data_IF_554891932629
#
_entry.id   IF_554891932629
#
_cell.length_a   1.000
_cell.length_b   1.000
_cell.length_c   1.000
_cell.angle_alpha   90.00
_cell.angle_beta   90.00
_cell.angle_gamma   90.00
#
_symmetry.space_group_name_H-M   'P 1'
#
loop_
_entity.id
_entity.type
_entity.pdbx_description
1 polymer ?
#
# COMPACT_ATOMS: atom_id res chain seq x y z
N UNK A 1 4.39 0.58 -34.70
CA UNK A 1 4.61 -0.95 -33.97
C UNK A 1 3.39 -0.98 -33.07
N UNK A 2 2.51 -1.53 -33.69
CA UNK A 2 1.55 -2.44 -32.94
C UNK A 2 1.90 -2.90 -31.77
N UNK A 3 1.30 -2.55 -30.39
CA UNK A 3 1.52 -3.46 -28.86
C UNK A 3 0.34 -4.37 -29.15
N UNK A 4 1.65 -5.18 -29.26
CA UNK A 4 0.51 -6.48 -29.05
C UNK A 4 -0.41 -6.86 -27.54
N UNK A 5 -1.21 -8.23 -27.57
CA UNK A 5 -2.38 -8.11 -26.64
C UNK A 5 -1.96 -8.04 -25.43
N UNK A 6 -1.84 -7.10 -24.57
CA UNK A 6 -1.76 -6.97 -22.81
C UNK A 6 -1.54 -8.85 -22.05
N UNK A 7 -0.55 -9.16 -21.19
CA UNK A 7 -0.10 -9.97 -20.76
C UNK A 7 -1.58 -10.84 -20.10
N UNK A 8 -2.23 -11.37 -19.98
CA UNK A 8 -3.03 -12.54 -19.98
C UNK A 8 -3.39 -12.74 -18.37
N UNK A 9 -2.42 -12.69 -17.63
CA UNK A 9 -2.04 -13.31 -16.72
C UNK A 9 -2.80 -12.28 -15.26
N UNK A 10 -4.00 -13.49 -15.29
CA UNK A 10 -4.63 -13.29 -14.04
C UNK A 10 -3.71 -13.11 -12.68
N UNK A 11 -3.67 -12.65 -11.56
CA UNK A 11 -3.23 -12.91 -10.24
C UNK A 11 -3.88 -13.65 -9.62
N UNK A 12 -2.75 -14.87 -9.11
CA UNK A 12 -3.12 -16.17 -8.12
C UNK A 12 -4.46 -15.35 -7.42
N UNK A 13 -5.57 -16.07 -7.43
CA UNK A 13 -6.76 -15.83 -6.54
C UNK A 13 -6.64 -16.66 -5.50
N UNK A 14 -7.59 -16.99 -4.26
CA UNK A 14 -7.69 -18.04 -3.24
C UNK A 14 -8.55 -18.31 -3.44
N UNK A 15 -8.90 -19.70 -3.11
CA UNK A 15 -9.97 -20.52 -3.16
C UNK A 15 -11.17 -19.77 -2.82
N UNK A 16 -11.48 -18.98 -1.89
CA UNK A 16 -13.05 -17.82 -1.47
C UNK A 16 -12.99 -16.72 -2.60
N UNK A 17 -12.05 -16.25 -3.48
CA UNK A 17 -11.93 -15.31 -4.14
C UNK A 17 -12.61 -15.72 -5.71
N UNK A 18 -12.04 -17.21 -5.61
CA UNK A 18 -12.01 -18.20 -6.71
C UNK A 18 -14.02 -18.29 -7.26
N UNK A 19 -13.84 -18.96 -6.30
CA UNK A 19 -15.92 -18.98 -5.95
C UNK A 19 -16.37 -17.65 -6.14
N UNK A 20 -16.61 -16.99 -5.11
CA UNK A 20 -17.18 -15.52 -5.55
C UNK A 20 -16.69 -14.68 -7.19
N UNK A 21 -15.66 -15.22 -7.68
CA UNK A 21 -15.59 -14.76 -8.94
C UNK A 21 -16.52 -15.80 -10.58
N UNK A 22 -16.93 -16.82 -10.10
CA UNK A 22 -17.20 -17.86 -10.54
C UNK A 22 -18.90 -17.45 -10.61
N UNK A 23 -19.51 -16.82 -8.93
CA UNK A 23 -20.64 -16.81 -8.65
C UNK A 23 -21.81 -15.33 -9.49
N UNK A 24 -20.21 -14.57 -9.64
CA UNK A 24 -20.74 -13.22 -10.04
C UNK A 24 -20.55 -13.42 -12.01
N UNK A 25 -20.12 -14.03 -12.35
CA UNK A 25 -19.49 -14.19 -13.59
C UNK A 25 -21.13 -14.94 -14.28
N UNK A 26 -21.67 -15.99 -13.81
CA UNK A 26 -22.78 -16.63 -13.85
C UNK A 26 -24.22 -15.47 -13.82
N UNK A 27 -23.84 -14.99 -12.66
CA UNK A 27 -25.32 -13.45 -12.25
C UNK A 27 -25.32 -12.64 -13.24
N UNK A 28 -23.82 -12.45 -13.78
CA UNK A 28 -24.05 -11.42 -15.16
C UNK A 28 -23.93 -11.75 -16.19
N UNK A 29 -24.10 -13.37 -17.00
CA UNK A 29 -24.01 -13.58 -17.82
C UNK A 29 -26.08 -14.00 -18.05
N UNK A 30 -26.12 -14.24 -16.51
CA UNK A 30 -27.80 -14.71 -16.54
C UNK A 30 -28.63 -13.51 -17.08
N UNK A 31 -27.82 -11.81 -16.86
CA UNK A 31 -28.64 -11.09 -16.93
C UNK A 31 -28.35 -10.50 -18.18
N UNK A 32 -27.47 -11.11 -19.50
CA UNK A 32 -27.20 -10.76 -20.79
C UNK A 32 -25.73 -9.63 -20.35
N UNK A 33 -25.38 -9.32 -19.19
CA UNK A 33 -24.96 -8.47 -19.17
C UNK A 33 -23.40 -8.53 -20.03
N UNK A 34 -22.63 -9.56 -19.82
CA UNK A 34 -21.99 -10.27 -20.22
C UNK A 34 -21.69 -11.47 -21.22
N UNK A 35 -20.79 -11.75 -21.74
CA UNK A 35 -20.99 -13.44 -22.82
C UNK A 35 -19.34 -13.90 -22.91
N UNK A 36 -18.99 -15.16 -23.24
CA UNK A 36 -17.88 -15.55 -23.29
C UNK A 36 -17.33 -14.75 -25.06
N UNK A 37 -16.14 -14.38 -24.41
CA UNK A 37 -15.19 -13.77 -26.04
C UNK A 37 -14.19 -14.26 -25.94
N UNK A 38 -13.64 -14.17 -27.17
CA UNK A 38 -12.27 -15.18 -27.64
C UNK A 38 -11.20 -14.02 -28.36
N UNK A 39 -11.44 -12.63 -27.62
CA UNK A 39 -10.62 -11.61 -27.91
C UNK A 39 -9.44 -11.81 -27.24
N UNK A 40 -8.46 -11.61 -28.38
CA UNK A 40 -6.82 -11.46 -27.92
C UNK A 40 -6.65 -10.10 -26.30
N UNK A 41 -7.48 -9.54 -26.49
CA UNK A 41 -7.21 -8.33 -25.31
C UNK A 41 -7.65 -8.93 -24.20
N UNK A 42 -6.91 -9.20 -23.26
CA UNK A 42 -7.54 -9.40 -21.37
C UNK A 42 -7.35 -8.34 -20.15
N UNK A 43 -7.74 -7.78 -19.75
CA UNK A 43 -7.73 -7.06 -18.24
C UNK A 43 -7.43 -8.28 -16.67
N UNK A 44 -6.68 -8.45 -15.90
CA UNK A 44 -6.73 -9.11 -15.08
C UNK A 44 -7.78 -8.42 -14.42
N UNK A 45 -9.13 -9.27 -13.27
CA UNK A 45 -10.01 -8.68 -12.00
C UNK A 45 -8.89 -8.22 -11.62
N UNK A 46 -9.28 -7.53 -10.47
CA UNK A 46 -8.67 -7.05 -9.24
C UNK A 46 -10.12 -6.53 -7.84
N UNK A 47 -9.94 -8.01 -6.93
CA UNK A 47 -11.21 -7.89 -6.28
C UNK A 47 -11.11 -6.90 -5.05
N UNK A 48 -12.16 -6.06 -5.41
CA UNK A 48 -11.65 -4.10 -3.92
C UNK A 48 -12.69 -4.82 -2.78
N UNK A 49 -12.07 -5.08 -1.57
CA UNK A 49 -12.81 -5.29 -0.83
C UNK A 49 -13.70 -4.68 -0.08
N UNK A 50 -14.70 -4.71 1.08
CA UNK A 50 -15.93 -4.46 1.15
C UNK A 50 -16.97 -5.01 2.31
N UNK A 51 -17.46 -5.09 3.30
CA UNK A 51 -18.31 -6.03 4.39
C UNK A 51 -20.08 -6.64 4.40
N UNK A 52 -20.12 -6.85 3.46
CA UNK A 52 -21.88 -7.93 3.45
C UNK A 52 -21.53 -9.20 3.01
N UNK A 53 -20.13 -9.33 3.01
CA UNK A 53 -19.45 -10.50 1.59
C UNK A 53 -20.25 -9.31 0.37
N UNK A 54 -20.69 -8.38 -0.09
CA UNK A 54 -20.55 -7.34 -0.50
C UNK A 54 -20.01 -6.32 0.06
N UNK A 55 -19.97 -5.14 -1.07
CA UNK A 55 -18.35 -3.88 -0.53
C UNK A 55 -18.64 -2.95 0.44
N UNK A 56 -18.99 -3.24 2.02
CA UNK A 56 -19.06 -2.49 2.73
C UNK A 56 -17.58 -1.80 3.71
N UNK A 57 -17.94 -0.05 4.02
CA UNK A 57 -16.87 0.86 4.63
C UNK A 57 -16.31 0.64 5.62
N UNK A 58 -14.64 0.55 5.92
CA UNK A 58 -14.01 0.41 6.77
C UNK A 58 -14.90 1.35 7.75
N UNK A 59 -15.16 1.01 9.06
CA UNK A 59 -15.35 2.36 10.38
C UNK A 59 -14.37 3.01 10.98
N UNK A 60 -13.35 2.55 11.74
CA UNK A 60 -12.70 2.06 12.83
C UNK A 60 -11.22 2.62 11.73
N UNK A 61 -9.90 2.99 11.55
CA UNK A 61 -8.80 3.35 11.39
C UNK A 61 -7.43 3.40 12.64
N UNK A 62 -6.47 2.64 12.43
CA UNK A 62 -5.69 3.10 12.90
C UNK A 62 -4.49 2.47 12.34
N UNK A 63 -3.54 3.66 12.52
CA UNK A 63 -2.30 4.01 12.05
C UNK A 63 -1.03 4.21 12.83
N UNK A 64 -0.07 2.84 13.12
CA UNK A 64 1.10 2.59 13.50
C UNK A 64 1.99 2.87 12.96
N UNK A 65 3.20 4.05 13.20
CA UNK A 65 4.26 4.14 12.28
C UNK A 65 5.34 3.54 13.31
N UNK A 66 6.39 3.06 13.11
CA UNK A 66 7.57 2.99 13.83
C UNK A 66 8.55 4.34 14.03
N UNK A 67 9.41 3.81 14.78
CA UNK A 67 10.69 4.90 15.10
C UNK A 67 11.89 4.40 14.32
N UNK A 68 12.67 4.94 13.71
CA UNK A 68 13.53 4.89 13.29
C UNK A 68 13.99 3.89 12.02
N UNK A 69 12.97 3.39 11.78
CA UNK A 69 12.78 2.61 10.57
C UNK A 69 13.77 1.29 10.40
N UNK A 70 14.66 1.72 8.95
CA UNK A 70 15.15 0.66 9.20
C UNK A 70 16.53 0.61 9.94
N UNK A 71 16.93 1.39 10.51
CA UNK A 71 17.26 1.05 11.58
C UNK A 71 16.84 0.23 12.58
N UNK A 72 15.87 -0.32 12.86
CA UNK A 72 15.54 -1.70 13.69
C UNK A 72 16.18 -2.82 13.09
N UNK A 73 16.67 -2.73 11.93
CA UNK A 73 17.15 -4.54 12.25
C UNK A 73 18.32 -4.26 11.70
N UNK A 74 19.26 -5.52 12.41
CA UNK A 74 20.41 -5.49 12.23
C UNK A 74 21.02 -6.19 10.88
N UNK A 75 22.03 -5.23 10.72
CA UNK A 75 23.30 -5.79 9.47
C UNK A 75 23.85 -7.31 9.74
N UNK A 76 24.00 -8.08 9.00
CA UNK A 76 24.98 -9.54 9.04
C UNK A 76 26.06 -8.95 9.22
N UNK A 77 26.53 -9.55 10.22
CA UNK A 77 28.09 -8.93 10.84
C UNK A 77 29.34 -8.72 9.89
N UNK A 78 28.93 -9.91 8.83
CA UNK A 78 30.02 -9.90 7.88
C UNK A 78 29.78 -9.14 7.13
N UNK A 79 28.59 -8.39 6.51
CA UNK A 79 27.87 -7.14 5.71
C UNK A 79 28.35 -5.84 6.19
N UNK A 80 28.70 -5.59 7.36
CA UNK A 80 28.70 -4.34 8.39
C UNK A 80 29.79 -3.58 7.39
N UNK A 81 31.36 -4.16 6.85
CA UNK A 81 32.02 -3.20 6.32
C UNK A 81 31.55 -3.03 5.37
N UNK A 82 30.73 -3.42 4.38
CA UNK A 82 30.17 -3.15 3.14
C UNK A 82 29.61 -1.83 3.51
N UNK A 83 29.28 -1.13 4.84
CA UNK A 83 28.03 -0.12 4.61
C UNK A 83 28.85 0.93 5.17
N UNK A 84 30.50 0.87 5.47
CA UNK A 84 31.43 1.75 5.73
C UNK A 84 31.23 3.14 5.38
N UNK A 85 31.05 4.30 5.71
CA UNK A 85 31.25 5.77 6.07
C UNK A 85 32.02 6.64 6.11
N UNK A 86 32.73 7.60 5.76
CA UNK A 86 34.00 8.31 5.88
C UNK A 86 33.46 9.88 6.79
N UNK A 87 34.06 10.01 7.49
CA UNK A 87 34.15 11.84 7.79
C UNK A 87 35.55 11.98 7.84
N UNK A 88 35.70 13.34 8.25
CA UNK A 88 37.27 14.05 8.10
C UNK A 88 38.49 13.73 8.91
N UNK A 89 37.32 12.75 9.81
CA UNK A 89 38.66 12.61 10.59
C UNK A 89 38.73 11.05 11.10
N UNK A 90 37.79 10.25 10.81
CA UNK A 90 37.74 8.51 10.58
C UNK A 90 36.21 8.18 10.19
N UNK A 91 37.09 6.58 9.89
CA UNK A 91 35.88 6.45 9.32
C UNK A 91 34.95 5.79 10.29
N UNK A 92 33.91 5.19 10.21
CA UNK A 92 32.29 4.53 10.43
C UNK A 92 32.03 3.42 9.81
N UNK A 93 31.58 2.33 10.36
CA UNK A 93 30.48 1.43 9.77
C UNK A 93 29.24 1.34 10.50
N UNK A 94 27.79 0.92 10.14
CA UNK A 94 26.71 0.76 10.30
C UNK A 94 26.72 -0.50 10.42
N UNK A 95 25.89 -1.01 12.41
CA UNK A 95 25.56 -2.22 12.68
C UNK A 95 24.46 -2.36 12.32
N UNK A 96 23.65 -1.34 11.55
CA UNK A 96 21.79 -1.78 11.74
C UNK A 96 21.58 -0.96 10.47
N UNK A 97 20.55 -1.38 9.95
CA UNK A 97 20.55 -1.30 8.51
C UNK A 97 20.55 0.33 8.07
N UNK A 98 21.84 0.94 7.21
CA UNK A 98 21.26 2.58 6.98
C UNK A 98 20.42 2.89 6.16
N UNK A 99 19.74 4.25 5.57
CA UNK A 99 19.27 4.92 4.90
C UNK A 99 19.76 4.50 3.32
N UNK A 100 19.25 4.70 2.17
CA UNK A 100 20.00 4.44 0.67
C UNK A 100 20.74 3.28 0.15
N UNK A 101 20.35 2.08 0.85
CA UNK A 101 20.82 0.96 0.57
C UNK A 101 19.38 0.85 -0.59
N UNK A 102 20.17 0.21 -1.45
CA UNK A 102 19.48 -0.51 -2.83
C UNK A 102 18.05 -1.19 -2.50
N UNK A 103 18.52 -2.20 -1.47
CA UNK A 103 17.69 -3.63 -1.31
C UNK A 103 17.25 -2.97 0.30
N UNK A 104 17.44 -1.64 0.72
CA UNK A 104 16.91 -1.97 2.67
C UNK A 104 15.28 -1.67 2.33
N UNK A 105 14.59 -1.49 1.49
CA UNK A 105 12.87 -1.56 1.42
C UNK A 105 12.33 -3.17 1.39
N UNK A 106 12.84 -3.31 0.31
CA UNK A 106 12.78 -4.86 0.48
C UNK A 106 13.19 -6.04 1.43
N UNK A 107 14.20 -5.62 2.36
CA UNK A 107 14.39 -6.36 3.10
C UNK A 107 14.23 -6.03 4.20
N UNK A 108 13.25 -4.91 4.68
CA UNK A 108 12.97 -4.48 5.49
C UNK A 108 11.11 -4.96 5.82
N UNK A 109 10.34 -4.96 3.84
CA UNK A 109 9.63 -5.42 3.98
C UNK A 109 9.04 -6.87 4.30
N UNK A 110 10.32 -7.38 3.78
CA UNK A 110 10.78 -9.23 4.41
C UNK A 110 10.67 -9.42 5.71
N UNK A 111 11.03 -8.67 6.65
CA UNK A 111 11.50 -8.86 8.01
C UNK A 111 10.16 -8.56 8.72
N UNK A 112 9.32 -7.38 8.12
CA UNK A 112 8.09 -6.98 8.90
C UNK A 112 7.28 -8.41 8.63
N UNK A 113 6.69 -8.53 7.18
CA UNK A 113 6.41 -9.62 6.67
C UNK A 113 6.84 -11.30 7.48
N UNK A 114 7.75 -11.51 7.93
CA UNK A 114 8.08 -12.17 9.24
C UNK A 114 7.61 -12.15 10.33
N UNK A 115 7.73 -10.94 10.93
CA UNK A 115 7.49 -11.21 12.52
C UNK A 115 5.88 -11.14 12.43
N UNK A 116 5.39 -10.21 11.14
CA UNK A 116 3.69 -10.24 11.87
C UNK A 116 2.87 -11.36 10.80
N UNK A 117 4.18 -12.04 10.69
CA UNK A 117 2.95 -12.95 9.08
C UNK A 117 1.76 -13.94 9.88
N UNK A 118 1.32 -13.80 11.39
CA UNK A 118 0.10 -14.58 11.79
C UNK A 118 -1.34 -13.79 11.60
N UNK A 119 -0.85 -12.45 11.83
CA UNK A 119 -1.67 -11.54 12.22
C UNK A 119 -2.16 -10.45 10.36
N UNK A 120 -0.80 -10.36 9.31
CA UNK A 120 -1.18 -10.05 7.85
C UNK A 120 -2.36 -10.36 7.52
N UNK A 121 -2.88 -9.54 6.79
CA UNK A 121 -4.00 -9.88 5.67
C UNK A 121 -5.08 -10.07 6.87
N UNK A 122 -5.31 -10.40 7.81
CA UNK A 122 -6.49 -10.55 9.14
C UNK A 122 -7.06 -9.26 9.21
N UNK A 123 -5.82 -8.73 9.90
CA UNK A 123 -6.61 -7.15 10.06
C UNK A 123 -5.19 -6.31 10.60
N UNK A 124 -4.08 -6.61 9.93
CA UNK A 124 -3.02 -5.65 9.62
C UNK A 124 -3.01 -5.27 7.95
N UNK A 125 -2.45 -4.67 7.68
CA UNK A 125 -2.10 -4.44 6.19
C UNK A 125 -0.75 -3.39 7.18
N UNK A 126 0.48 -4.16 6.09
CA UNK A 126 1.80 -4.05 6.33
C UNK A 126 2.28 -3.09 4.88
N UNK A 127 2.91 -1.93 5.08
CA UNK A 127 3.58 -0.89 4.21
C UNK A 127 4.72 -0.49 4.30
N UNK A 128 5.95 -0.49 4.04
CA UNK A 128 7.10 -0.53 4.45
C UNK A 128 6.72 0.05 5.97
N UNK A 129 6.97 1.62 6.79
CA UNK A 129 7.16 1.84 7.92
C UNK A 129 5.63 1.80 8.45
N UNK A 130 4.80 1.77 7.74
CA UNK A 130 3.20 2.10 8.27
C UNK A 130 2.36 0.65 8.65
N UNK A 131 1.81 0.88 9.84
CA UNK A 131 1.03 -0.49 9.69
C UNK A 131 -0.47 0.40 10.39
N UNK A 132 -1.48 -0.70 8.77
CA UNK A 132 -3.00 -0.06 9.21
C UNK A 132 -3.27 -1.31 9.75
N UNK A 133 -4.50 -0.47 10.56
CA UNK A 133 -5.83 -1.82 10.80
C UNK A 133 -7.26 -0.37 10.14
N UNK A 134 -7.43 -1.41 9.81
CA UNK A 134 -9.44 -1.16 9.72
C UNK A 134 -10.37 -2.56 9.80
N UNK A 135 -11.07 -1.74 11.13
CA UNK A 135 -11.98 -2.71 11.62
C UNK A 135 -13.63 -2.38 11.20
N UNK A 136 -14.84 -2.86 11.14
CA UNK A 136 -16.02 -3.06 10.86
C UNK A 136 -16.74 -2.14 12.38
N UNK A 137 -16.47 -3.49 13.49
CA UNK A 137 -16.46 -2.72 14.83
C UNK A 137 -15.69 -2.83 15.37
N UNK A 138 -15.94 -1.66 16.60
CA UNK A 138 -15.13 -1.27 17.57
C UNK A 138 -14.44 -1.99 18.61
N UNK A 139 -15.30 -3.09 18.94
CA UNK A 139 -14.53 -4.34 19.87
C UNK A 139 -13.31 -5.16 19.19
N UNK A 140 -14.02 -5.43 17.99
CA UNK A 140 -12.89 -6.15 17.34
C UNK A 140 -11.67 -5.36 16.57
N UNK A 141 -11.73 -3.90 16.43
CA UNK A 141 -10.62 -3.05 16.57
C UNK A 141 -9.84 -3.06 17.41
N UNK A 142 -10.45 -2.96 18.91
CA UNK A 142 -9.66 -3.28 20.07
C UNK A 142 -8.60 -4.37 20.25
N UNK A 143 -9.25 -5.48 19.66
CA UNK A 143 -8.48 -7.11 19.50
C UNK A 143 -7.52 -7.06 18.49
N UNK A 144 -7.88 -6.56 18.10
CA UNK A 144 -6.51 -6.56 16.32
C UNK A 144 -5.76 -5.01 16.92
N UNK A 145 -5.66 -4.16 17.89
CA UNK A 145 -4.95 -3.24 18.48
C UNK A 145 -4.08 -4.10 19.16
N UNK A 146 -4.82 -4.89 19.92
CA UNK A 146 -3.98 -5.81 21.24
C UNK A 146 -2.97 -6.66 20.55
N UNK A 147 -3.53 -7.43 19.95
CA UNK A 147 -2.63 -8.44 19.21
C UNK A 147 -1.31 -8.11 18.53
N UNK A 148 -1.57 -6.74 18.00
CA UNK A 148 -0.60 -6.02 16.59
C UNK A 148 0.43 -5.23 17.81
N UNK A 149 -0.05 -4.66 18.93
CA UNK A 149 0.65 -4.41 20.24
C UNK A 149 1.89 -5.29 20.68
N UNK A 150 1.42 -5.87 21.28
CA UNK A 150 1.92 -7.38 21.82
C UNK A 150 3.22 -7.82 21.01
N UNK A 151 3.04 -7.85 19.41
CA UNK A 151 3.81 -8.21 18.55
C UNK A 151 4.63 -6.96 18.85
N UNK A 152 4.11 -5.55 18.39
CA UNK A 152 5.02 -4.38 18.63
C UNK A 152 6.01 -4.69 19.70
N UNK A 153 5.81 -5.01 20.99
CA UNK A 153 6.43 -4.56 22.22
C UNK A 153 7.62 -5.97 22.19
N UNK A 154 7.52 -6.41 21.27
CA UNK A 154 8.70 -8.18 21.32
C UNK A 154 9.25 -7.43 20.10
N UNK A 155 9.25 -6.63 19.17
CA UNK A 155 10.29 -6.83 17.64
C UNK A 155 10.51 -5.30 17.47
N UNK A 156 9.70 -4.37 17.61
CA UNK A 156 9.69 -3.05 17.23
C UNK A 156 9.36 -2.00 18.29
N UNK A 157 10.28 -0.35 17.92
CA UNK A 157 9.99 0.48 18.39
C UNK A 157 8.38 1.53 18.27
N UNK A 158 7.69 1.84 17.91
CA UNK A 158 6.72 2.87 17.65
C UNK A 158 7.45 4.47 18.01
N UNK A 159 7.09 5.10 16.64
CA UNK A 159 6.64 6.36 17.18
C UNK A 159 5.26 7.05 17.27
N UNK A 160 5.16 6.92 19.06
CA UNK A 160 3.82 7.30 19.60
C UNK A 160 3.25 8.61 18.73
N UNK A 161 3.95 9.87 18.69
CA UNK A 161 3.82 10.96 17.92
C UNK A 161 3.37 11.27 16.67
N UNK A 162 3.31 9.99 15.50
CA UNK A 162 2.62 9.89 14.38
C UNK A 162 1.81 8.75 14.70
N UNK A 163 1.28 7.90 15.66
CA UNK A 163 0.18 7.00 15.47
C UNK A 163 -0.77 7.74 15.80
N UNK A 164 -1.84 7.08 14.93
CA UNK A 164 -3.55 7.65 15.02
C UNK A 164 -4.10 6.20 14.98
N UNK A 165 -5.37 6.75 16.39
CA UNK A 165 -5.89 5.00 16.55
C UNK A 165 -7.33 6.26 16.34
N UNK A 166 -8.42 4.91 15.94
CA UNK A 166 -9.88 4.67 16.16
C UNK A 166 -10.32 6.11 15.33
N UNK A 167 -9.50 6.75 14.36
CA UNK A 167 -10.14 7.17 13.45
C UNK A 167 -11.18 6.81 12.29
N UNK A 168 -12.21 7.94 11.77
CA UNK A 168 -13.43 7.63 11.03
C UNK A 168 -12.80 7.63 9.83
N UNK A 169 -11.21 8.64 9.51
CA UNK A 169 -11.12 8.48 8.12
C UNK A 169 -9.48 8.43 8.42
N UNK A 170 -8.69 7.92 7.07
CA UNK A 170 -7.12 7.78 7.42
C UNK A 170 -6.73 8.44 6.48
N UNK A 171 -5.36 9.16 6.33
CA UNK A 171 -4.44 9.28 4.94
C UNK A 171 -3.58 7.85 4.76
N UNK A 172 -3.70 6.86 3.67
CA UNK A 172 -3.22 6.18 3.34
C UNK A 172 -2.06 6.50 1.60
N UNK A 173 -1.01 6.85 1.64
CA UNK A 173 -0.32 6.85 0.47
C UNK A 173 -0.25 8.31 -0.23
N UNK A 174 -0.95 9.47 0.76
CA UNK A 174 -1.83 10.22 -0.17
C UNK A 174 -2.96 10.43 -0.45
N UNK A 175 -3.62 9.77 -0.23
CA UNK A 175 -5.60 9.23 -0.37
C UNK A 175 -6.18 9.48 0.92
N UNK A 176 -7.09 10.22 1.12
CA UNK A 176 -7.87 10.22 2.19
C UNK A 176 -9.39 9.08 2.26
N UNK A 177 -9.01 8.06 2.93
CA UNK A 177 -10.18 6.94 2.85
C UNK A 177 -10.99 7.40 3.81
N UNK A 178 -12.32 7.99 3.45
CA UNK A 178 -13.39 7.94 4.62
C UNK A 178 -14.44 6.15 3.99
N UNK A 179 -15.58 6.54 5.02
CA UNK A 179 -16.26 5.24 4.99
C UNK A 179 -17.11 5.62 3.58
N UNK A 180 -16.38 4.68 2.28
CA UNK A 180 -16.98 4.64 1.10
C UNK A 180 -16.92 6.02 -0.02
N UNK A 181 -15.20 6.87 0.42
CA UNK A 181 -15.35 7.87 -0.57
C UNK A 181 -13.68 7.08 -0.53
N UNK A 182 -12.96 7.59 -1.33
CA UNK A 182 -11.53 7.66 -1.09
C UNK A 182 -11.59 8.68 -2.05
N UNK A 183 -10.49 10.06 -1.57
CA UNK A 183 -10.34 11.46 -1.35
C UNK A 183 -8.66 11.60 -2.01
N UNK A 184 -8.34 12.31 -2.78
CA UNK A 184 -6.94 12.34 -3.33
C UNK A 184 -7.13 13.63 -1.87
N UNK A 185 -5.64 13.59 -1.41
CA UNK A 185 -4.98 14.56 0.02
C UNK A 185 -4.77 16.19 -0.92
N UNK A 186 -5.47 16.78 -0.81
CA UNK A 186 -5.68 18.29 -1.54
C UNK A 186 -4.63 19.35 -0.92
N UNK A 187 -3.96 18.99 0.70
CA UNK A 187 -3.59 19.54 1.03
C UNK A 187 -1.99 19.06 0.77
N UNK A 188 -1.42 18.58 0.72
CA UNK A 188 -0.41 18.46 -0.49
C UNK A 188 -0.21 18.81 -1.54
N UNK A 189 -1.18 18.38 -1.96
CA UNK A 189 -1.46 19.20 -3.71
C UNK A 189 -1.59 20.82 -3.35
N UNK A 190 -1.78 21.55 -2.68
CA UNK A 190 -1.17 22.91 -2.99
C UNK A 190 -0.05 23.53 -3.78
N UNK A 191 0.67 22.53 -3.94
CA UNK A 191 1.72 22.65 -4.93
C UNK A 191 1.51 23.07 -6.30
N UNK A 192 -0.07 21.79 -6.80
CA UNK A 192 -0.59 21.97 -8.10
C UNK A 192 -1.99 23.09 -8.29
N UNK A 193 -2.35 23.50 -7.03
CA UNK A 193 -3.18 24.34 -7.89
C UNK A 193 -2.10 25.79 -8.66
N UNK A 194 -0.80 25.97 -7.90
CA UNK A 194 0.11 27.20 -8.86
C UNK A 194 0.75 26.30 -9.37
N UNK A 195 0.57 25.37 -10.20
CA UNK A 195 1.27 24.75 -11.42
C UNK A 195 1.46 25.69 -12.23
N UNK A 196 3.00 25.88 -12.99
CA UNK A 196 3.58 26.49 -13.73
C UNK A 196 3.58 25.80 -14.54
N UNK A 197 3.20 26.31 -16.17
CA UNK A 197 3.21 25.96 -17.50
C UNK A 197 4.37 25.19 -17.73
N UNK A 198 4.53 23.29 -18.17
CA UNK A 198 6.01 23.54 -18.06
C UNK A 198 6.68 23.37 -18.82
N UNK A 199 8.03 24.33 -19.28
CA UNK A 199 9.10 24.69 -20.42
C UNK A 199 9.71 24.02 -20.70
N UNK A 200 10.19 22.50 -20.04
CA UNK A 200 10.95 21.45 -20.65
C UNK A 200 10.29 20.14 -20.72
N UNK A 201 11.17 19.77 -21.07
CA UNK A 201 10.49 17.62 -21.04
C UNK A 201 10.31 17.16 -19.64
N UNK A 202 11.64 17.13 -18.78
CA UNK A 202 11.71 17.19 -17.58
C UNK A 202 10.24 17.62 -16.81
N UNK A 203 9.87 18.74 -16.75
CA UNK A 203 8.90 19.13 -16.01
C UNK A 203 7.36 18.73 -16.76
N UNK A 204 7.33 18.40 -17.97
CA UNK A 204 6.42 17.50 -18.94
C UNK A 204 5.93 16.54 -18.62
N UNK A 205 7.33 15.45 -18.08
CA UNK A 205 7.21 14.26 -17.60
C UNK A 205 6.83 13.88 -16.41
N UNK A 206 7.40 14.53 -15.67
CA UNK A 206 6.68 14.89 -14.08
C UNK A 206 5.05 15.17 -14.01
N UNK A 207 4.85 16.21 -15.09
CA UNK A 207 3.41 16.56 -15.04
C UNK A 207 2.60 15.39 -15.44
N UNK A 208 2.61 14.61 -16.83
CA UNK A 208 2.50 13.99 -16.88
C UNK A 208 2.13 12.53 -15.71
N UNK A 209 3.61 12.26 -15.00
CA UNK A 209 3.38 11.34 -14.03
C UNK A 209 2.45 11.56 -12.99
N UNK A 210 2.27 13.17 -12.07
CA UNK A 210 1.04 13.20 -11.63
C UNK A 210 -0.07 12.93 -12.15
N UNK A 211 -0.32 13.46 -13.46
CA UNK A 211 -1.73 13.24 -14.27
C UNK A 211 -2.35 11.90 -14.05
N UNK A 212 -1.56 10.77 -14.57
CA UNK A 212 -1.28 9.43 -14.70
C UNK A 212 -1.80 9.46 -12.95
N UNK A 213 -1.13 9.77 -11.76
CA UNK A 213 -1.27 9.30 -10.88
C UNK A 213 -3.13 9.94 -10.17
N UNK A 214 -3.32 10.57 -10.91
CA UNK A 214 -4.65 11.36 -10.62
C UNK A 214 -5.97 10.81 -11.41
N UNK A 215 -5.71 10.35 -12.60
CA UNK A 215 -6.55 9.40 -13.47
C UNK A 215 -7.68 8.73 -13.31
N UNK A 216 -7.87 8.54 -12.09
CA UNK A 216 -8.77 8.08 -11.79
C UNK A 216 -9.94 9.09 -11.38
N UNK A 217 -9.43 9.89 -10.59
CA UNK A 217 -10.25 11.29 -10.25
C UNK A 217 -10.82 12.28 -11.13
N UNK A 218 -10.07 11.82 -12.59
CA UNK A 218 -10.47 12.92 -13.88
C UNK A 218 -11.20 12.14 -14.72
N UNK A 219 -12.49 12.62 -14.70
CA UNK A 219 -13.58 12.20 -15.52
C UNK A 219 -12.99 12.15 -16.97
N UNK A 220 -13.30 10.97 -18.17
CA UNK A 220 -12.66 11.63 -19.61
C UNK A 220 -11.48 11.22 -19.89
N UNK A 221 -10.58 10.85 -19.45
CA UNK A 221 -9.10 10.85 -19.10
C UNK A 221 -8.50 10.05 -20.51
N UNK A 222 -8.17 9.92 -21.48
CA UNK A 222 -7.70 9.59 -22.86
C UNK A 222 -8.51 8.25 -23.30
N UNK A 223 -9.71 8.96 -24.07
CA UNK A 223 -10.26 8.72 -25.35
C UNK A 223 -9.69 8.85 -26.54
#
# INVERSE_FOLDING_TARGET
MSSGPSDRTQWRLTQPELQDLQDQLHYLRAKGFVCPSTSPFAAPILFAPKKDGAFACARYFSKIVLCNDYHQIRVFVDDCPKTVFCTCYISYEYTVMPFGLTNAPSTFQLTMNGVFRDILDKCVIIYLDTRLIDSTKREQHLKDLEALYQRLQQNCVIKGCKCEFLKPEREILGHFISTGSVQIDLRKNRANQEWKSPINLQGLQSLLGFVNYVRRFIPTWGD
#
